data_IF_518899731330
#
_entry.id   IF_518899731330
#
_cell.length_a   1.000
_cell.length_b   1.000
_cell.length_c   1.000
_cell.angle_alpha   90.00
_cell.angle_beta   90.00
_cell.angle_gamma   90.00
#
_symmetry.space_group_name_H-M   'P 1'
#
loop_
_entity.id
_entity.type
_entity.pdbx_description
1 polymer ?
#
# COMPACT_ATOMS: atom_id res chain seq x y z
N UNK A 1 -11.84 9.08 0.71
CA UNK A 1 -12.74 8.09 1.28
C UNK A 1 -13.32 7.23 0.49
N UNK A 2 -13.87 5.82 1.78
CA UNK A 2 -14.23 4.48 0.72
C UNK A 2 -15.52 4.38 1.24
N UNK A 3 -16.11 3.74 0.61
CA UNK A 3 -17.49 3.47 0.58
C UNK A 3 -18.08 2.62 1.95
N UNK A 4 -16.89 1.71 2.54
CA UNK A 4 -16.67 1.11 3.61
C UNK A 4 -17.34 -1.05 3.15
N UNK A 5 -16.91 -1.78 3.65
CA UNK A 5 -17.26 -3.15 3.83
C UNK A 5 -15.96 -3.40 2.74
N UNK A 6 -16.12 -4.80 2.31
CA UNK A 6 -15.12 -5.53 1.55
C UNK A 6 -14.59 -4.83 0.10
N UNK A 7 -13.77 -4.27 0.03
CA UNK A 7 -13.61 -3.74 -1.94
C UNK A 7 -14.10 -4.55 -2.40
N UNK A 8 -13.90 -5.95 -2.17
CA UNK A 8 -13.71 -6.78 -3.43
C UNK A 8 -15.26 -7.20 -3.67
N UNK A 9 -16.22 -6.86 -3.03
CA UNK A 9 -17.97 -6.68 -3.20
C UNK A 9 -18.47 -5.02 -3.64
N UNK A 10 -17.61 -4.72 -3.89
CA UNK A 10 -17.62 -3.14 -4.48
C UNK A 10 -18.46 -3.40 -5.97
N UNK A 11 -19.37 -2.76 -6.25
CA UNK A 11 -19.97 -2.54 -7.22
C UNK A 11 -19.85 -1.14 -7.86
N UNK A 12 -20.67 -1.18 -9.14
CA UNK A 12 -20.30 0.16 -9.92
C UNK A 12 -21.12 0.81 -9.32
N UNK A 13 -22.28 0.65 -9.01
CA UNK A 13 -23.33 1.22 -8.00
C UNK A 13 -23.05 1.94 -6.81
N UNK A 14 -22.31 1.24 -6.10
CA UNK A 14 -21.51 1.24 -4.41
C UNK A 14 -20.53 2.65 -4.48
N UNK A 15 -20.11 2.30 -5.91
CA UNK A 15 -18.67 3.60 -6.39
C UNK A 15 -19.41 4.62 -6.72
N UNK A 16 -20.26 4.63 -7.44
CA UNK A 16 -21.22 5.70 -8.25
C UNK A 16 -21.77 6.54 -7.07
N UNK A 17 -22.16 5.51 -6.20
CA UNK A 17 -23.47 6.00 -5.07
C UNK A 17 -22.20 7.25 -4.08
N UNK A 18 -21.16 6.09 -3.66
CA UNK A 18 -20.20 6.89 -2.68
C UNK A 18 -19.59 8.04 -3.17
N UNK A 19 -19.03 8.35 -4.60
CA UNK A 19 -18.27 9.68 -5.44
C UNK A 19 -19.70 10.50 -5.27
N UNK A 20 -20.83 9.92 -5.53
CA UNK A 20 -21.88 11.41 -6.29
C UNK A 20 -22.01 12.28 -4.35
N UNK A 21 -22.21 11.55 -3.87
CA UNK A 21 -22.52 11.50 -1.86
C UNK A 21 -21.17 12.24 -1.35
N UNK A 22 -19.86 12.43 -2.08
CA UNK A 22 -18.46 12.91 -2.18
C UNK A 22 -18.79 14.34 -2.79
N UNK A 23 -19.63 14.66 -3.72
CA UNK A 23 -19.61 15.47 -4.66
C UNK A 23 -20.56 16.28 -4.10
N UNK A 24 -21.76 15.71 -3.45
CA UNK A 24 -22.63 16.74 -2.80
C UNK A 24 -22.35 17.44 -1.90
N UNK A 25 -21.04 17.25 -0.78
CA UNK A 25 -20.26 18.41 -0.10
C UNK A 25 -19.54 19.53 -0.82
N UNK A 26 -19.21 18.99 -2.14
CA UNK A 26 -18.61 20.13 -2.88
C UNK A 26 -16.95 19.40 -3.26
N UNK A 27 -17.23 18.47 -2.95
CA UNK A 27 -15.80 17.72 -2.77
C UNK A 27 -15.54 17.03 -4.61
N UNK A 28 -14.44 16.20 -4.73
CA UNK A 28 -14.00 15.02 -5.86
C UNK A 28 -13.68 14.14 -5.28
N UNK A 29 -14.12 12.81 -5.69
CA UNK A 29 -13.60 11.58 -5.04
C UNK A 29 -12.59 11.59 -6.13
N UNK A 30 -11.17 11.41 -6.02
CA UNK A 30 -10.41 11.18 -6.97
C UNK A 30 -9.52 9.86 -6.61
N UNK A 31 -9.73 9.26 -5.05
CA UNK A 31 -9.00 7.93 -5.06
C UNK A 31 -10.05 7.36 -4.27
N UNK A 32 -9.72 6.14 -4.18
CA UNK A 32 -10.24 4.96 -3.42
C UNK A 32 -9.22 3.85 -3.06
N UNK A 33 -9.59 2.69 -1.69
CA UNK A 33 -8.35 1.88 -1.43
C UNK A 33 -8.57 0.42 -2.58
N UNK A 34 -7.97 -0.10 -3.40
CA UNK A 34 -7.92 -1.17 -3.09
C UNK A 34 -7.11 -2.48 -2.34
N UNK A 35 -7.51 -3.59 -2.43
CA UNK A 35 -8.28 -4.53 -1.23
C UNK A 35 -6.89 -5.34 -1.01
N UNK A 36 -5.40 -4.00 -0.77
CA UNK A 36 -4.15 -4.49 -0.38
C UNK A 36 -4.06 -3.35 0.46
N UNK A 37 -4.53 -3.25 1.79
CA UNK A 37 -4.60 -2.46 2.80
C UNK A 37 -2.87 -2.30 3.64
N UNK A 38 -2.90 -1.47 4.56
CA UNK A 38 -1.35 -1.56 5.18
C UNK A 38 -1.49 -2.20 6.45
N UNK A 39 -2.23 -3.10 6.43
CA UNK A 39 -2.80 -3.90 7.74
C UNK A 39 -1.48 -5.00 7.34
N UNK A 40 -1.25 -5.67 8.53
CA UNK A 40 -0.85 -6.98 8.93
C UNK A 40 -1.27 -8.65 8.00
N UNK A 41 -0.33 -9.23 7.32
CA UNK A 41 -0.86 -9.95 6.45
C UNK A 41 -2.16 -10.56 6.74
N UNK A 42 -2.24 -11.33 8.11
CA UNK A 42 -2.92 -12.78 8.54
C UNK A 42 -4.15 -11.05 8.70
N UNK A 43 -4.50 -10.16 8.56
CA UNK A 43 -5.97 -9.50 8.26
C UNK A 43 -5.93 -8.35 7.01
N UNK A 44 -5.59 -9.05 5.77
CA UNK A 44 -5.35 -8.04 4.73
C UNK A 44 -6.41 -9.06 3.73
N UNK A 45 -7.48 -8.52 3.02
CA UNK A 45 -7.80 -9.07 2.37
C UNK A 45 -7.97 -9.92 0.99
N UNK A 46 -6.63 -9.48 0.66
CA UNK A 46 -5.52 -10.10 -0.85
C UNK A 46 -4.49 -10.82 0.02
N UNK A 47 -4.25 -11.33 1.01
CA UNK A 47 -2.91 -12.19 1.47
C UNK A 47 -2.06 -12.36 0.64
N UNK A 48 -2.56 -13.58 -0.66
CA UNK A 48 -2.02 -14.60 -0.88
C UNK A 48 -1.60 -13.64 -2.36
N UNK A 49 -1.42 -12.57 -2.75
CA UNK A 49 -0.64 -11.77 -3.31
C UNK A 49 1.08 -11.85 -3.14
N UNK A 50 0.74 -11.47 -1.69
CA UNK A 50 2.41 -10.78 -0.40
C UNK A 50 2.46 -12.15 0.02
N UNK A 51 1.68 -13.55 -0.11
CA UNK A 51 2.32 -14.55 0.38
C UNK A 51 3.02 -15.50 -0.69
N UNK A 52 2.74 -15.18 -2.18
CA UNK A 52 3.25 -15.40 -3.34
C UNK A 52 2.36 -16.89 -3.63
N UNK A 53 1.20 -17.67 -2.97
CA UNK A 53 0.94 -18.52 -2.91
C UNK A 53 -0.54 -18.74 -3.94
N UNK A 54 -0.25 -19.37 -5.14
CA UNK A 54 -0.79 -19.83 -6.59
C UNK A 54 -1.55 -21.32 -6.12
N UNK A 55 -2.84 -21.13 -6.92
CA UNK A 55 -3.40 -20.17 -7.22
C UNK A 55 -4.13 -19.12 -6.34
N UNK A 56 -4.46 -19.23 -5.38
CA UNK A 56 -4.98 -18.09 -4.72
C UNK A 56 -4.48 -16.94 -4.79
N UNK A 57 -2.71 -16.28 -5.38
CA UNK A 57 -2.99 -15.25 -5.60
C UNK A 57 -3.50 -14.53 -7.07
N UNK A 58 -3.05 -15.65 -7.79
CA UNK A 58 -3.92 -15.21 -9.22
C UNK A 58 -5.13 -14.77 -9.14
N UNK A 59 -6.15 -15.46 -8.24
CA UNK A 59 -7.87 -15.33 -8.31
C UNK A 59 -7.52 -13.81 -7.73
N UNK A 60 -7.31 -13.61 -6.82
CA UNK A 60 -7.02 -12.11 -5.98
C UNK A 60 -6.49 -11.19 -6.46
N UNK A 61 -5.44 -11.16 -7.58
CA UNK A 61 -4.86 -10.26 -8.80
C UNK A 61 -6.06 -10.44 -10.04
N UNK A 62 -6.85 -11.27 -10.41
CA UNK A 62 -8.07 -10.85 -11.13
C UNK A 62 -9.19 -10.35 -10.30
N UNK A 63 -9.46 -10.39 -9.42
CA UNK A 63 -10.41 -9.66 -8.32
C UNK A 63 -10.29 -8.19 -8.33
N UNK A 64 -8.43 -8.16 -8.13
CA UNK A 64 -8.53 -6.68 -8.08
C UNK A 64 -8.33 -5.77 -9.65
N UNK A 65 -8.39 -6.89 -10.84
CA UNK A 65 -8.01 -5.95 -11.92
C UNK A 65 -9.82 -6.17 -12.32
N UNK A 66 -10.65 -6.78 -12.09
CA UNK A 66 -12.04 -6.54 -11.62
C UNK A 66 -12.71 -4.90 -11.22
N UNK A 67 -11.85 -4.82 -10.48
CA UNK A 67 -12.06 -4.17 -9.41
C UNK A 67 -11.37 -2.43 -9.72
N UNK A 68 -10.38 -2.61 -10.37
CA UNK A 68 -9.83 -1.78 -11.16
C UNK A 68 -11.10 -0.99 -12.62
N UNK A 69 -11.56 -2.12 -13.39
CA UNK A 69 -12.69 -1.98 -14.25
C UNK A 69 -13.95 -1.28 -13.74
N UNK A 70 -14.25 -1.66 -12.70
CA UNK A 70 -15.35 -1.25 -11.70
C UNK A 70 -15.15 0.41 -11.39
N UNK A 71 -13.84 0.62 -10.66
CA UNK A 71 -13.26 2.23 -10.47
C UNK A 71 -13.57 3.01 -11.79
N UNK A 72 -12.89 2.94 -12.99
CA UNK A 72 -13.02 3.21 -14.42
C UNK A 72 -14.47 3.33 -14.53
N UNK A 73 -15.28 2.63 -14.44
CA UNK A 73 -16.69 2.67 -15.44
C UNK A 73 -17.75 3.10 -13.97
N UNK A 74 -16.93 4.17 -12.89
CA UNK A 74 -17.53 4.59 -11.58
C UNK A 74 -16.71 6.29 -11.77
N UNK A 75 -16.30 6.36 -13.05
CA UNK A 75 -15.70 7.43 -13.15
C UNK A 75 -14.99 7.89 -12.10
N UNK A 76 -14.16 7.13 -11.23
CA UNK A 76 -12.85 7.03 -10.00
C UNK A 76 -11.39 7.12 -11.11
N UNK A 77 -10.87 8.59 -11.00
CA UNK A 77 -9.27 8.70 -11.60
C UNK A 77 -8.40 7.53 -11.41
N UNK A 78 -8.29 7.68 -9.97
CA UNK A 78 -7.28 6.73 -9.30
C UNK A 78 -7.73 5.77 -8.27
N UNK A 79 -6.57 4.68 -7.49
CA UNK A 79 -7.10 3.79 -6.54
C UNK A 79 -5.22 3.46 -6.21
N UNK A 80 -5.26 3.61 -5.02
CA UNK A 80 -3.96 3.11 -4.05
C UNK A 80 -3.88 1.99 -3.33
N UNK A 81 -2.91 1.81 -3.04
CA UNK A 81 -2.57 0.18 -2.03
C UNK A 81 -1.76 0.19 -1.63
N UNK A 82 -1.54 -1.21 -0.46
CA UNK A 82 -0.06 -1.09 -0.32
C UNK A 82 0.56 -2.48 -0.26
N UNK A 83 1.91 -2.70 -0.47
CA UNK A 83 2.07 -3.95 -0.68
C UNK A 83 3.02 -4.67 0.68
N UNK A 84 2.20 -4.99 1.59
CA UNK A 84 2.46 -4.81 2.99
C UNK A 84 2.28 -6.13 3.52
N UNK A 85 3.35 -6.80 4.22
CA UNK A 85 3.57 -8.25 4.81
C UNK A 85 2.80 -7.56 6.54
N UNK A 86 4.33 -6.89 7.40
CA UNK A 86 3.99 -7.03 9.18
C UNK A 86 3.02 -6.00 9.25
N UNK A 87 2.09 -5.02 8.65
CA UNK A 87 1.53 -3.83 8.80
C UNK A 87 2.31 -2.78 8.95
N UNK A 88 1.83 -1.90 10.05
CA UNK A 88 2.67 -0.82 10.34
C UNK A 88 3.10 -0.81 11.81
N UNK A 89 4.08 -1.25 12.44
CA UNK A 89 4.41 -1.34 13.45
C UNK A 89 4.62 -0.08 14.37
N UNK A 90 4.36 -0.36 15.74
CA UNK A 90 4.06 1.11 16.46
C UNK A 90 4.52 0.14 17.99
N UNK A 91 4.66 1.13 18.52
CA UNK A 91 5.30 1.20 20.07
C UNK A 91 3.68 1.40 20.72
N UNK A 92 4.28 2.05 22.00
CA UNK A 92 3.01 2.86 22.74
C UNK A 92 2.92 4.43 22.07
N UNK A 93 1.70 4.42 22.37
CA UNK A 93 1.45 6.16 22.13
C UNK A 93 2.04 6.93 22.78
N UNK A 94 2.55 7.88 22.48
CA UNK A 94 3.21 9.03 23.44
C UNK A 94 2.42 10.71 23.23
N UNK A 95 2.86 11.44 24.01
CA UNK A 95 2.20 12.32 24.31
C UNK A 95 3.13 13.54 23.08
N UNK A 96 2.33 14.19 22.32
CA UNK A 96 2.77 15.57 21.95
C UNK A 96 2.28 16.83 22.13
N UNK A 97 2.24 17.77 21.27
CA UNK A 97 2.17 19.41 21.54
C UNK A 97 0.94 19.23 21.73
N UNK A 98 0.65 19.71 23.01
CA UNK A 98 -1.36 20.24 23.06
C UNK A 98 -1.63 18.83 24.18
N UNK A 99 -0.89 18.31 24.24
CA UNK A 99 -1.38 16.94 25.02
C UNK A 99 -1.87 15.74 23.97
N UNK A 100 -1.86 15.94 22.91
CA UNK A 100 -2.12 15.36 21.60
C UNK A 100 -1.44 13.45 21.99
N UNK A 101 -2.28 12.62 21.42
CA UNK A 101 -1.62 11.29 21.88
C UNK A 101 -1.45 10.61 20.48
N UNK A 102 0.28 10.58 20.18
CA UNK A 102 0.69 10.39 18.88
C UNK A 102 0.98 8.79 18.91
N UNK A 103 0.40 8.06 17.77
CA UNK A 103 0.86 6.97 17.20
C UNK A 103 2.31 6.65 17.02
N UNK A 104 3.09 6.18 17.55
CA UNK A 104 4.68 6.41 18.05
C UNK A 104 5.28 4.72 17.45
N UNK A 105 6.40 5.06 16.83
CA UNK A 105 7.25 3.70 16.90
C UNK A 105 8.84 4.44 17.59
N UNK A 106 9.07 3.18 18.72
CA UNK A 106 10.11 3.37 18.99
C UNK A 106 10.98 2.30 18.35
N UNK A 107 11.55 1.86 17.83
CA UNK A 107 12.70 0.85 17.69
C UNK A 107 12.76 -0.02 18.77
N UNK A 108 13.24 0.34 19.68
CA UNK A 108 14.51 0.26 21.08
C UNK A 108 13.05 -1.09 21.80
N UNK A 109 11.92 -0.55 21.65
CA UNK A 109 10.98 -1.25 22.71
C UNK A 109 10.05 -2.10 21.73
N UNK A 110 10.21 -2.33 20.54
CA UNK A 110 9.81 -3.50 19.72
C UNK A 110 10.55 -4.26 19.01
N UNK A 111 11.87 -3.74 19.46
CA UNK A 111 13.33 -4.99 18.45
C UNK A 111 13.36 -6.20 19.11
N UNK A 112 12.42 -6.75 20.45
CA UNK A 112 12.47 -8.15 20.41
C UNK A 112 11.59 -8.85 20.18
N UNK A 113 10.53 -8.35 19.63
CA UNK A 113 8.98 -8.71 19.19
C UNK A 113 9.78 -8.74 17.43
N UNK A 114 10.69 -9.86 17.14
CA UNK A 114 11.44 -10.29 16.43
C UNK A 114 10.63 -11.51 15.13
N UNK A 115 9.85 -12.07 16.23
CA UNK A 115 10.04 -13.50 15.03
C UNK A 115 9.20 -13.17 14.01
N UNK A 116 9.01 -13.93 13.32
CA UNK A 116 8.25 -13.85 11.77
C UNK A 116 7.12 -14.76 11.80
N UNK A 117 5.94 -13.76 10.99
CA UNK A 117 4.72 -13.97 10.76
C UNK A 117 4.46 -15.26 10.01
N UNK A 118 2.94 -15.31 9.36
CA UNK A 118 2.41 -16.21 8.45
C UNK A 118 3.46 -16.00 7.04
N UNK A 119 4.04 -15.32 6.97
CA UNK A 119 4.59 -15.18 5.48
C UNK A 119 5.98 -15.99 5.92
N UNK A 120 6.46 -15.76 7.33
CA UNK A 120 7.85 -16.59 7.22
C UNK A 120 9.06 -15.70 7.32
N UNK A 121 10.20 -16.28 5.99
CA UNK A 121 11.52 -15.15 5.89
C UNK A 121 11.23 -14.75 4.91
N UNK A 122 11.17 -13.50 4.28
CA UNK A 122 10.78 -12.77 3.06
C UNK A 122 11.95 -11.64 3.11
N UNK A 123 13.18 -12.45 1.99
CA UNK A 123 14.07 -11.69 1.77
C UNK A 123 13.76 -10.30 0.87
N UNK A 124 14.90 -9.89 0.00
CA UNK A 124 14.59 -8.64 -0.73
C UNK A 124 14.26 -9.34 -2.08
N UNK A 125 14.86 -10.41 -2.84
CA UNK A 125 14.08 -10.52 -4.00
C UNK A 125 13.38 -11.24 -3.82
N UNK A 126 12.93 -11.76 -2.74
CA UNK A 126 11.59 -12.68 -2.84
C UNK A 126 10.32 -11.80 -2.91
N UNK A 127 10.66 -10.50 -1.81
CA UNK A 127 9.71 -9.40 -1.96
C UNK A 127 9.68 -8.65 -3.54
N UNK A 128 10.90 -8.38 -4.17
CA UNK A 128 10.53 -7.90 -5.65
C UNK A 128 10.33 -8.61 -6.47
N UNK A 129 10.05 -10.11 -6.35
CA UNK A 129 9.57 -10.93 -7.17
C UNK A 129 8.03 -10.84 -7.21
N UNK A 130 7.22 -10.92 -5.90
CA UNK A 130 6.21 -10.70 -5.68
C UNK A 130 6.05 -9.12 -6.43
N UNK A 131 5.96 -8.50 -5.89
CA UNK A 131 6.02 -7.15 -6.41
C UNK A 131 6.09 -7.11 -8.14
N UNK A 132 7.10 -7.12 -8.72
CA UNK A 132 6.78 -7.44 -10.42
C UNK A 132 6.19 -8.47 -11.00
N UNK A 133 5.94 -9.96 -10.12
CA UNK A 133 4.75 -10.43 -10.41
C UNK A 133 3.16 -9.62 -10.73
N UNK A 134 2.99 -9.18 -9.66
CA UNK A 134 1.59 -8.24 -9.60
C UNK A 134 1.64 -7.22 -10.66
N UNK A 135 2.89 -6.51 -10.37
CA UNK A 135 3.29 -4.84 -11.39
C UNK A 135 2.61 -5.51 -12.71
N UNK A 136 2.83 -6.73 -13.50
CA UNK A 136 3.46 -7.13 -14.47
C UNK A 136 1.64 -7.68 -14.96
N UNK A 137 0.69 -8.09 -13.58
CA UNK A 137 -0.71 -8.00 -14.16
C UNK A 137 -1.77 -7.35 -14.25
N UNK A 138 -1.68 -6.07 -13.45
CA UNK A 138 -2.00 -4.88 -13.30
C UNK A 138 -2.22 -3.82 -13.57
N UNK A 139 -0.80 -3.18 -14.04
CA UNK A 139 -0.51 -2.03 -14.60
C UNK A 139 -0.66 -2.11 -16.17
N UNK A 140 -1.02 -3.22 -17.00
CA UNK A 140 -1.59 -3.02 -18.43
C UNK A 140 -3.48 -2.91 -18.19
N UNK A 141 -3.82 -3.25 -17.06
CA UNK A 141 -5.17 -3.36 -17.09
C UNK A 141 -5.43 -2.05 -16.78
N UNK A 142 -4.71 -1.21 -15.65
CA UNK A 142 -4.73 0.29 -15.15
C UNK A 142 -4.70 0.70 -16.29
N UNK A 143 -3.35 0.67 -17.21
CA UNK A 143 -3.34 1.87 -18.79
C UNK A 143 -4.78 1.53 -19.63
N UNK A 144 -5.34 0.25 -19.63
CA UNK A 144 -6.29 0.08 -20.38
C UNK A 144 -7.39 1.00 -20.17
N UNK A 145 -7.86 0.73 -18.47
CA UNK A 145 -9.29 1.04 -17.75
C UNK A 145 -8.67 2.61 -17.63
N UNK A 146 -7.68 3.64 -17.61
CA UNK A 146 -7.07 4.98 -17.56
C UNK A 146 -7.21 4.81 -15.74
N UNK A 147 -6.78 4.02 -14.56
CA UNK A 147 -6.77 3.94 -13.81
C UNK A 147 -5.89 4.51 -12.99
N UNK A 148 -5.08 5.54 -12.31
CA UNK A 148 -3.91 5.71 -11.83
C UNK A 148 -3.24 4.61 -10.86
N UNK A 149 -2.80 4.05 -10.73
CA UNK A 149 -2.24 3.23 -8.94
C UNK A 149 -1.02 3.93 -8.50
N UNK A 150 -1.34 3.92 -7.33
CA UNK A 150 -0.59 4.76 -6.05
C UNK A 150 -0.24 3.77 -5.29
N UNK A 151 1.27 3.35 -5.43
CA UNK A 151 1.31 2.61 -3.83
C UNK A 151 1.59 3.35 -3.22
N UNK A 152 1.63 3.16 -1.57
CA UNK A 152 2.13 3.90 -0.22
C UNK A 152 3.23 3.04 -0.06
N UNK A 153 4.81 3.93 0.64
CA UNK A 153 5.91 3.60 0.87
C UNK A 153 5.44 2.70 1.84
N UNK A 154 6.37 2.33 2.42
CA UNK A 154 6.09 1.36 4.23
C UNK A 154 6.33 2.18 5.09
N UNK A 155 5.42 2.50 5.87
CA UNK A 155 5.41 3.07 6.87
C UNK A 155 5.44 1.71 8.22
N UNK A 156 6.24 2.17 8.79
CA UNK A 156 7.78 3.02 9.25
C UNK A 156 8.51 2.53 8.85
N UNK A 157 9.84 3.30 8.38
CA UNK A 157 10.66 2.36 8.53
C UNK A 157 11.40 1.44 9.76
N UNK A 158 11.82 0.02 8.93
CA UNK A 158 12.31 -0.67 10.44
C UNK A 158 13.19 -1.26 9.72
N UNK A 159 14.55 -1.45 10.12
CA UNK A 159 15.76 -2.85 10.16
C UNK A 159 15.42 -3.77 8.78
N UNK A 160 16.15 -4.27 8.01
CA UNK A 160 15.98 -5.49 7.01
C UNK A 160 16.04 -6.59 8.22
N UNK A 161 14.78 -7.59 7.92
CA UNK A 161 14.39 -8.73 8.34
C UNK A 161 13.67 -8.31 9.70
N UNK A 162 13.27 -7.62 9.87
CA UNK A 162 12.38 -7.37 11.23
C UNK A 162 11.01 -8.12 11.20
N UNK A 163 10.57 -9.06 12.32
CA UNK A 163 9.78 -9.91 11.68
C UNK A 163 9.95 -10.51 10.79
N UNK A 164 10.59 -11.01 9.72
CA UNK A 164 11.11 -11.92 9.25
C UNK A 164 10.95 -11.65 7.87
N UNK A 165 10.90 -9.98 7.69
CA UNK A 165 10.84 -9.19 6.11
C UNK A 165 11.58 -8.12 6.09
N UNK A 166 12.16 -7.95 4.80
CA UNK A 166 12.76 -6.76 4.43
C UNK A 166 12.14 -6.11 3.62
N UNK A 167 11.72 -5.18 4.22
CA UNK A 167 10.68 -4.31 3.77
C UNK A 167 11.02 -2.99 2.40
N UNK A 168 11.32 -3.48 1.20
CA UNK A 168 12.02 -2.91 0.28
C UNK A 168 11.43 -1.70 -0.28
N UNK A 169 10.06 -1.08 -0.05
CA UNK A 169 9.51 0.17 0.07
C UNK A 169 9.54 0.91 1.27
N UNK A 170 10.53 0.71 2.04
CA UNK A 170 11.26 1.10 3.34
C UNK A 170 12.42 2.33 2.87
N UNK A 171 12.80 2.55 1.85
CA UNK A 171 14.26 3.49 1.39
C UNK A 171 14.13 3.86 -0.09
N UNK A 172 14.54 4.93 0.14
CA UNK A 172 14.40 6.16 -1.24
C UNK A 172 14.88 5.12 -2.66
N UNK A 173 15.70 4.67 -1.90
CA UNK A 173 16.37 3.75 -3.37
C UNK A 173 15.09 2.68 -3.97
N UNK A 174 14.34 1.90 -2.83
CA UNK A 174 13.65 1.03 -2.88
C UNK A 174 12.75 1.67 -4.03
N UNK A 175 12.18 2.93 -3.64
CA UNK A 175 10.79 4.08 -3.78
C UNK A 175 11.62 3.92 -5.45
N UNK A 176 12.56 4.91 -5.95
CA UNK A 176 13.35 4.93 -7.06
C UNK A 176 13.04 3.34 -8.27
N UNK A 177 13.27 2.22 -7.44
CA UNK A 177 13.34 1.30 -8.03
C UNK A 177 11.82 1.13 -8.53
N UNK A 178 10.97 0.90 -7.60
CA UNK A 178 9.50 0.26 -7.84
C UNK A 178 8.95 1.36 -8.83
N UNK A 179 9.08 3.06 -8.78
CA UNK A 179 8.79 3.36 -9.92
C UNK A 179 9.18 3.02 -11.43
N UNK A 180 9.91 2.50 -11.21
CA UNK A 180 11.19 2.36 -12.91
C UNK A 180 10.13 0.66 -12.81
N UNK A 181 10.13 -0.08 -12.64
CA UNK A 181 9.54 -1.56 -12.65
C UNK A 181 8.26 -1.16 -13.30
N UNK A 182 8.29 -1.94 -13.86
CA UNK A 182 6.66 -1.70 -15.25
C UNK A 182 6.69 -0.03 -15.39
N UNK A 183 7.83 0.99 -15.59
CA UNK A 183 7.14 2.16 -16.14
C UNK A 183 5.84 2.49 -16.65
N UNK A 184 5.26 2.98 -16.26
CA UNK A 184 3.88 3.51 -17.30
C UNK A 184 3.38 4.63 -16.55
N UNK A 185 2.19 5.73 -17.33
CA UNK A 185 1.80 6.58 -16.52
C UNK A 185 0.77 6.85 -15.87
N UNK A 186 0.19 5.46 -15.77
CA UNK A 186 -0.71 4.14 -14.89
C UNK A 186 -0.09 4.19 -13.46
N UNK A 187 1.36 3.81 -13.49
CA UNK A 187 1.83 3.47 -12.21
C UNK A 187 3.04 4.33 -11.72
N UNK A 188 2.21 4.08 -10.10
CA UNK A 188 3.32 5.57 -9.43
C UNK A 188 3.22 5.54 -7.76
N UNK A 189 3.64 5.86 -7.18
CA UNK A 189 3.71 6.16 -5.60
C UNK A 189 2.38 6.94 -5.26
N UNK A 190 1.74 7.03 -4.11
CA UNK A 190 0.81 7.37 -2.92
C UNK A 190 2.01 8.41 -2.28
N UNK A 191 2.86 9.46 -2.45
CA UNK A 191 4.08 9.63 -2.08
C UNK A 191 3.03 10.50 -0.71
N UNK A 192 4.10 9.80 0.60
CA UNK A 192 3.69 10.01 1.94
C UNK A 192 4.94 10.65 2.39
N UNK A 193 5.15 12.15 2.51
CA UNK A 193 6.29 13.21 2.60
C UNK A 193 6.62 12.67 4.23
N UNK A 194 5.71 12.45 5.29
CA UNK A 194 6.02 11.94 6.69
C UNK A 194 6.84 10.49 6.56
N UNK A 195 6.35 9.45 5.92
CA UNK A 195 6.57 8.45 5.64
C UNK A 195 8.33 8.04 5.05
N UNK A 196 8.60 9.26 3.65
CA UNK A 196 9.45 9.52 3.01
C UNK A 196 10.50 10.04 3.96
N UNK A 197 10.38 11.23 5.21
CA UNK A 197 11.07 11.37 6.09
C UNK A 197 11.98 10.41 6.87
N UNK A 198 10.97 10.02 7.45
CA UNK A 198 11.49 8.89 8.30
C UNK A 198 12.66 7.75 7.57
N UNK A 199 13.05 7.74 5.95
CA UNK A 199 14.23 7.15 5.38
C UNK A 199 14.91 7.55 5.45
N UNK A 200 14.97 8.69 6.11
CA UNK A 200 16.39 9.77 5.39
C UNK A 200 16.88 10.39 6.80
N UNK A 201 18.35 10.15 6.76
CA UNK A 201 19.56 10.32 8.03
C UNK A 201 19.24 12.31 8.44
N UNK A 202 19.15 13.05 7.27
CA UNK A 202 19.36 14.21 7.39
C UNK A 202 17.77 14.81 6.57
N UNK A 203 16.41 14.86 6.92
CA UNK A 203 15.43 14.77 6.11
C UNK A 203 15.18 16.40 5.80
N UNK A 204 15.60 17.64 6.62
CA UNK A 204 16.00 18.58 6.66
C UNK A 204 16.70 18.75 5.04
N UNK A 205 17.51 18.28 4.60
CA UNK A 205 18.17 18.28 3.77
C UNK A 205 17.73 17.34 2.37
N UNK A 206 17.57 16.26 2.33
CA UNK A 206 17.48 15.28 1.62
C UNK A 206 16.03 15.01 1.14
N UNK A 207 14.62 15.75 1.79
CA UNK A 207 13.79 15.43 1.46
C UNK A 207 13.23 16.43 -0.15
N UNK A 208 13.97 17.21 -0.27
CA UNK A 208 13.95 17.70 -1.82
C UNK A 208 15.17 17.51 -3.10
N UNK A 209 15.72 16.50 -2.69
CA UNK A 209 16.48 16.02 -3.75
C UNK A 209 15.73 14.48 -4.48
#
# INVERSE_FOLDING_TARGET
SDPGGDPHSWTKDVLSKHREKVENFGLTLDMVQLPLSSTPIENSQSPNIMLGKSPERDREIESVQNLIKIISESEIPSAKYNMNIIGIPRSEKERGRGGSLNSTLRFEKIKNDDAPGIAGIVDENTFWERIDYFLGQIIPVAEEYKVRLACHPHDPFTPNGFRGVTRVLGTVDGLKKFVKLHENPYHGLNFCQGTVTEMLENPGEEIFD
#
